data_IF_151645104627
#
_entry.id   IF_151645104627
#
_cell.length_a   1.000
_cell.length_b   1.000
_cell.length_c   1.000
_cell.angle_alpha   90.00
_cell.angle_beta   90.00
_cell.angle_gamma   90.00
#
_symmetry.space_group_name_H-M   'P 1'
#
loop_
_entity.id
_entity.type
_entity.pdbx_description
1 polymer ?
#
# COMPACT_ATOMS: atom_id res chain seq x y z
N UNK A 1 -22.27 -15.92 -27.49
CA UNK A 1 -21.40 -16.43 -25.98
C UNK A 1 -21.11 -14.94 -25.56
N UNK A 2 -21.33 -15.23 -24.38
CA UNK A 2 -20.88 -13.66 -23.51
C UNK A 2 -19.39 -13.92 -22.89
N UNK A 3 -18.62 -13.34 -23.84
CA UNK A 3 -17.06 -12.85 -22.69
C UNK A 3 -17.26 -12.28 -21.64
N UNK A 4 -16.49 -13.55 -21.07
CA UNK A 4 -16.27 -13.64 -19.22
C UNK A 4 -15.55 -12.64 -18.98
N UNK A 5 -16.23 -11.66 -18.73
CA UNK A 5 -15.44 -10.52 -18.00
C UNK A 5 -14.69 -11.08 -16.83
N UNK A 6 -13.64 -11.25 -16.62
CA UNK A 6 -12.99 -11.67 -15.20
C UNK A 6 -13.40 -10.32 -14.49
N UNK A 7 -13.69 -10.35 -12.94
CA UNK A 7 -13.82 -9.54 -12.23
C UNK A 7 -12.47 -8.63 -12.15
N UNK A 8 -12.40 -7.55 -11.92
CA UNK A 8 -11.63 -6.64 -11.88
C UNK A 8 -10.89 -7.10 -10.36
N UNK A 9 -9.34 -6.76 -10.39
CA UNK A 9 -8.47 -7.31 -9.82
C UNK A 9 -8.87 -6.06 -8.52
N UNK A 10 -8.74 -6.76 -7.10
CA UNK A 10 -9.37 -6.54 -5.68
C UNK A 10 -7.79 -5.18 -5.02
N UNK A 11 -8.53 -4.37 -4.71
CA UNK A 11 -7.15 -3.70 -4.06
C UNK A 11 -7.47 -3.35 -2.75
N UNK A 12 -6.49 -3.39 -1.84
CA UNK A 12 -6.77 -3.07 -0.15
C UNK A 12 -5.59 -1.84 0.03
N UNK A 13 -6.17 -1.66 1.29
CA UNK A 13 -5.02 -0.50 1.85
C UNK A 13 -5.41 -0.93 3.48
N UNK A 14 -3.90 -1.07 3.83
CA UNK A 14 -3.50 -1.72 4.82
C UNK A 14 -2.56 -1.05 5.63
N UNK A 15 -2.94 -0.79 7.30
CA UNK A 15 -2.17 0.46 7.95
C UNK A 15 -1.16 -0.27 8.20
N UNK A 16 -0.01 0.70 8.40
CA UNK A 16 1.61 0.07 8.33
C UNK A 16 2.47 1.58 9.58
N UNK A 17 3.23 0.44 10.51
CA UNK A 17 3.70 1.34 10.95
C UNK A 17 5.21 1.33 11.10
N UNK A 18 5.75 0.99 10.01
CA UNK A 18 7.38 0.75 9.57
C UNK A 18 7.25 1.15 8.32
N UNK A 19 8.15 1.93 7.75
CA UNK A 19 8.48 1.94 6.04
C UNK A 19 9.06 0.65 5.91
N UNK A 20 8.65 0.27 4.57
CA UNK A 20 9.45 -1.09 4.02
C UNK A 20 11.00 -0.57 4.27
N UNK A 21 11.48 0.70 3.93
CA UNK A 21 12.89 0.71 3.49
C UNK A 21 13.79 0.39 4.73
N UNK A 22 12.95 0.52 5.90
CA UNK A 22 13.51 -0.05 7.21
C UNK A 22 13.90 -1.15 7.31
N UNK A 23 12.98 -2.33 6.77
CA UNK A 23 12.87 -3.87 6.81
C UNK A 23 13.47 -4.51 5.57
N UNK A 24 13.96 -3.87 4.53
CA UNK A 24 14.57 -4.67 3.57
C UNK A 24 16.18 -4.93 3.53
N UNK A 25 16.80 -4.38 4.39
CA UNK A 25 18.05 -5.03 5.00
C UNK A 25 17.99 -6.15 5.51
N UNK A 26 17.29 -5.95 6.93
CA UNK A 26 16.88 -6.84 7.76
C UNK A 26 16.35 -8.16 7.60
N UNK A 27 15.13 -8.05 6.55
CA UNK A 27 14.32 -9.26 5.94
C UNK A 27 15.77 -9.87 5.08
N UNK A 28 16.78 -9.09 4.27
CA UNK A 28 17.38 -10.01 3.27
C UNK A 28 18.30 -10.96 4.61
N UNK A 29 19.04 -10.01 5.11
CA UNK A 29 19.75 -10.84 6.36
C UNK A 29 19.11 -11.92 6.72
N UNK A 30 18.06 -11.99 7.23
CA UNK A 30 17.14 -12.92 7.65
C UNK A 30 17.29 -14.21 6.65
N UNK A 31 16.54 -13.69 5.00
CA UNK A 31 16.92 -14.99 4.53
C UNK A 31 18.39 -15.87 4.65
N UNK A 32 19.21 -14.63 4.79
CA UNK A 32 20.92 -15.85 5.12
C UNK A 32 20.96 -16.34 6.66
N UNK A 33 19.47 -16.74 7.17
CA UNK A 33 20.11 -16.46 9.07
C UNK A 33 20.60 -15.46 10.09
N UNK A 34 20.40 -14.54 9.69
CA UNK A 34 20.43 -13.70 10.40
C UNK A 34 19.37 -12.66 10.69
N UNK A 35 18.81 -13.05 11.91
CA UNK A 35 17.58 -12.72 12.45
C UNK A 35 17.23 -11.80 13.06
N UNK A 36 18.48 -11.29 14.25
CA UNK A 36 18.05 -10.26 14.77
C UNK A 36 17.99 -9.17 14.99
N UNK A 37 18.63 -8.34 13.70
CA UNK A 37 17.84 -6.94 13.15
C UNK A 37 16.21 -6.96 12.79
N UNK A 38 16.01 -8.02 11.95
CA UNK A 38 14.39 -7.93 12.09
C UNK A 38 13.92 -8.17 13.17
N UNK A 39 14.09 -9.21 14.38
CA UNK A 39 13.72 -9.35 15.39
C UNK A 39 13.44 -8.02 16.44
N UNK A 40 14.70 -7.47 16.41
CA UNK A 40 15.03 -5.99 16.86
C UNK A 40 13.65 -5.27 16.55
N UNK A 41 13.29 -5.07 15.17
CA UNK A 41 12.71 -4.05 14.34
C UNK A 41 10.80 -4.22 14.79
N UNK A 42 10.83 -6.14 14.58
CA UNK A 42 9.61 -6.29 14.96
C UNK A 42 8.91 -6.67 16.39
N UNK A 43 9.67 -6.94 17.07
CA UNK A 43 10.11 -7.48 18.60
C UNK A 43 8.50 -6.86 19.53
N UNK A 44 7.72 -7.67 19.41
CA UNK A 44 6.70 -7.04 20.84
C UNK A 44 5.46 -8.00 20.26
N UNK A 45 4.79 -8.40 18.99
CA UNK A 45 3.88 -9.35 18.24
C UNK A 45 3.89 -10.41 17.89
N UNK A 46 4.53 -11.27 18.14
CA UNK A 46 4.96 -12.53 17.68
C UNK A 46 4.57 -13.13 16.46
N UNK A 47 4.79 -12.09 15.53
CA UNK A 47 3.84 -12.42 14.40
C UNK A 47 4.28 -12.91 13.31
N UNK A 48 5.72 -13.27 13.73
CA UNK A 48 6.73 -14.31 12.65
C UNK A 48 6.23 -14.81 13.22
N UNK A 49 7.16 -16.16 12.02
CA UNK A 49 7.17 -17.65 12.50
C UNK A 49 8.28 -17.87 13.05
N UNK A 50 8.56 -19.35 13.82
CA UNK A 50 9.82 -19.16 14.29
C UNK A 50 11.13 -19.54 13.63
N UNK A 51 11.85 -18.52 14.00
CA UNK A 51 13.42 -17.99 13.20
C UNK A 51 14.37 -18.85 14.04
N UNK A 52 15.36 -19.43 13.26
CA UNK A 52 16.15 -20.37 13.85
C UNK A 52 17.36 -19.77 13.56
N UNK A 53 18.60 -19.12 14.22
CA UNK A 53 19.58 -18.40 13.74
C UNK A 53 20.41 -19.50 12.76
N UNK A 54 21.31 -18.98 11.86
CA UNK A 54 22.31 -19.54 10.83
C UNK A 54 21.13 -20.24 9.97
N UNK A 55 19.46 -20.16 10.10
CA UNK A 55 19.45 -21.17 9.36
C UNK A 55 18.16 -19.94 8.10
N UNK A 56 17.78 -20.16 7.04
CA UNK A 56 17.41 -19.04 6.02
C UNK A 56 15.92 -19.09 6.78
N UNK A 57 15.22 -17.84 6.63
CA UNK A 57 13.84 -17.85 7.08
C UNK A 57 12.72 -18.50 6.52
N UNK A 58 12.00 -19.17 6.74
CA UNK A 58 11.09 -20.19 6.27
C UNK A 58 10.11 -19.40 5.23
N UNK A 59 9.58 -18.16 5.18
CA UNK A 59 8.96 -17.48 4.45
C UNK A 59 9.64 -16.94 4.01
N UNK A 60 9.11 -16.23 2.21
CA UNK A 60 9.75 -15.09 1.43
C UNK A 60 9.51 -13.96 1.93
N UNK A 61 10.42 -12.71 1.28
CA UNK A 61 10.20 -11.68 1.55
C UNK A 61 9.39 -10.56 1.82
N UNK A 62 8.47 -10.92 0.73
CA UNK A 62 7.24 -10.21 0.75
C UNK A 62 6.41 -10.45 1.72
N UNK A 63 6.04 -11.82 1.86
CA UNK A 63 5.29 -12.24 2.87
C UNK A 63 6.09 -11.52 4.53
N UNK A 64 7.71 -11.86 4.75
CA UNK A 64 8.44 -11.59 5.51
C UNK A 64 7.83 -9.87 5.79
N UNK A 65 7.71 -8.68 4.71
CA UNK A 65 7.69 -7.37 4.46
C UNK A 65 6.44 -7.33 5.18
N UNK A 66 5.48 -8.11 4.71
CA UNK A 66 3.77 -7.55 4.60
C UNK A 66 3.61 -7.80 6.13
N UNK A 67 4.15 -8.84 6.70
CA UNK A 67 3.35 -9.18 8.00
C UNK A 67 4.56 -8.26 9.69
N UNK A 68 5.42 -8.24 8.58
CA UNK A 68 6.17 -7.12 9.94
C UNK A 68 5.93 -5.95 10.04
N UNK A 69 5.54 -5.22 8.82
CA UNK A 69 5.20 -3.37 8.93
C UNK A 69 3.75 -2.90 9.18
N UNK A 70 2.56 -3.85 9.11
CA UNK A 70 1.37 -3.79 9.78
C UNK A 70 1.47 -3.35 11.07
N UNK A 71 0.91 -2.31 11.16
CA UNK A 71 -0.29 -1.78 12.40
C UNK A 71 -0.50 -2.97 13.22
N UNK A 72 -0.18 -3.64 13.76
CA UNK A 72 -0.32 -4.92 14.68
C UNK A 72 -0.56 -3.71 16.37
N UNK A 73 -2.28 -4.82 16.74
CA UNK A 73 -2.38 -4.19 18.24
C UNK A 73 -1.73 -4.83 19.11
N UNK A 74 -1.72 -4.06 20.28
CA UNK A 74 -0.64 -4.02 21.38
C UNK A 74 -0.65 -5.23 21.94
N UNK A 75 -2.01 -6.02 21.87
CA UNK A 75 -2.29 -7.25 22.49
C UNK A 75 -2.34 -8.51 21.33
N UNK A 76 -1.33 -8.52 20.44
CA UNK A 76 -1.08 -9.24 19.11
C UNK A 76 -2.22 -9.21 18.27
N UNK A 77 -3.71 -8.72 18.38
CA UNK A 77 -4.69 -8.42 17.53
C UNK A 77 -4.09 -7.91 16.25
N UNK A 78 -4.86 -8.46 15.03
CA UNK A 78 -4.85 -8.19 13.96
C UNK A 78 -4.89 -6.29 13.72
N UNK A 79 -4.46 -6.15 12.91
CA UNK A 79 -4.76 -4.59 12.50
C UNK A 79 -6.00 -3.82 12.23
N UNK A 80 -6.65 -2.92 13.00
CA UNK A 80 -7.83 -2.04 12.61
C UNK A 80 -7.93 -1.46 11.11
N UNK A 81 -8.87 -1.96 10.35
CA UNK A 81 -9.29 -1.30 9.38
C UNK A 81 -9.06 0.23 9.19
N UNK A 82 -9.02 0.41 8.27
CA UNK A 82 -8.84 1.77 7.69
C UNK A 82 -9.75 2.76 7.23
N UNK A 83 -11.03 1.60 7.06
CA UNK A 83 -12.06 1.95 6.41
C UNK A 83 -13.56 1.67 7.58
N UNK A 84 -14.75 1.72 7.12
CA UNK A 84 -15.82 1.37 7.56
C UNK A 84 -16.21 0.57 5.90
N UNK A 85 -15.84 -0.61 5.77
CA UNK A 85 -16.43 -1.48 4.27
C UNK A 85 -16.52 -0.99 3.19
N UNK A 86 -17.37 0.14 3.01
CA UNK A 86 -18.18 0.91 1.74
C UNK A 86 -16.92 1.10 0.53
N UNK A 87 -16.07 2.10 1.69
CA UNK A 87 -14.49 2.59 0.94
C UNK A 87 -13.60 1.83 0.35
N UNK A 88 -13.64 0.97 0.91
CA UNK A 88 -12.88 -0.33 0.55
C UNK A 88 -13.63 -1.12 -0.49
N UNK A 89 -14.80 -1.28 -0.75
CA UNK A 89 -15.59 -1.85 -1.77
C UNK A 89 -15.27 -0.59 -3.05
N UNK A 90 -16.03 0.18 -2.70
CA UNK A 90 -15.62 1.63 -4.05
C UNK A 90 -13.85 1.55 -4.32
N UNK A 91 -13.33 1.61 -3.49
CA UNK A 91 -12.00 1.51 -3.79
C UNK A 91 -11.50 0.92 -4.50
N UNK A 92 -11.69 -0.66 -3.71
CA UNK A 92 -10.67 -1.86 -3.79
C UNK A 92 -11.48 -2.61 -5.48
N UNK A 93 -12.52 -2.05 -5.58
CA UNK A 93 -13.25 -2.22 -7.04
C UNK A 93 -13.10 -1.43 -7.69
N UNK A 94 -12.28 -0.46 -8.00
CA UNK A 94 -12.80 0.71 -8.79
C UNK A 94 -13.16 0.43 -10.35
N UNK A 95 -14.27 0.66 -10.72
CA UNK A 95 -14.44 0.29 -12.16
C UNK A 95 -13.63 1.13 -13.25
N UNK A 96 -12.48 1.08 -13.38
CA UNK A 96 -11.16 0.81 -14.59
C UNK A 96 -11.38 -0.70 -14.79
N UNK A 97 -10.07 -0.60 -16.03
CA UNK A 97 -10.28 -1.76 -16.46
C UNK A 97 -9.15 -2.73 -15.61
N UNK A 98 -8.30 -2.10 -14.98
CA UNK A 98 -7.54 -3.51 -13.88
C UNK A 98 -7.88 -3.34 -12.40
N UNK A 99 -9.41 -2.60 -12.38
CA UNK A 99 -9.86 -2.26 -10.62
C UNK A 99 -8.95 -1.41 -10.20
N UNK A 100 -7.95 -0.60 -10.58
CA UNK A 100 -6.41 -0.12 -9.69
C UNK A 100 -7.22 1.64 -10.09
N UNK A 101 -7.61 1.74 -8.58
CA UNK A 101 -8.28 3.12 -8.75
C UNK A 101 -6.95 4.53 -8.64
N UNK A 102 -5.59 4.07 -7.84
CA UNK A 102 -4.27 5.03 -7.92
C UNK A 102 -3.81 4.66 -9.00
N UNK A 103 -3.71 3.80 -9.97
CA UNK A 103 -3.32 4.38 -11.15
C UNK A 103 -4.48 5.31 -12.72
N UNK A 104 -5.90 5.17 -12.49
CA UNK A 104 -6.83 6.05 -12.91
C UNK A 104 -6.41 7.21 -12.01
N UNK A 105 -6.37 7.58 -11.04
CA UNK A 105 -6.29 8.89 -10.78
C UNK A 105 -4.64 9.83 -11.20
N UNK A 106 -3.18 8.56 -11.12
CA UNK A 106 -2.66 9.40 -11.47
C UNK A 106 -2.84 9.86 -13.84
N UNK A 107 -3.90 9.09 -13.97
CA UNK A 107 -4.15 8.99 -15.63
C UNK A 107 -4.93 10.28 -16.43
N UNK A 108 -6.03 10.31 -15.21
CA UNK A 108 -7.26 11.14 -15.18
C UNK A 108 -7.26 12.34 -14.62
N UNK A 109 -5.78 13.17 -13.78
CA UNK A 109 -6.10 14.01 -13.25
C UNK A 109 -4.50 14.90 -13.78
N UNK A 110 -4.84 15.92 -13.68
CA UNK A 110 -3.58 17.33 -14.21
C UNK A 110 -3.26 17.92 -12.68
N UNK A 111 -2.12 17.80 -12.69
CA UNK A 111 -1.51 18.74 -11.11
C UNK A 111 -1.62 20.29 -12.10
N UNK A 112 -1.95 20.96 -11.02
CA UNK A 112 -1.84 22.87 -11.51
C UNK A 112 -0.22 23.22 -11.48
N UNK A 113 -0.15 24.53 -11.87
CA UNK A 113 1.51 25.08 -12.14
C UNK A 113 1.64 25.37 -10.47
N UNK A 114 2.43 24.54 -10.01
CA UNK A 114 2.88 24.66 -9.13
C UNK A 114 4.03 23.26 -8.53
N UNK A 115 4.69 23.51 -7.15
CA UNK A 115 5.19 22.46 -7.23
C UNK A 115 4.36 21.09 -6.33
N UNK A 116 3.43 21.03 -6.78
CA UNK A 116 2.72 19.46 -6.17
C UNK A 116 3.15 18.34 -6.51
N UNK A 117 2.94 17.82 -4.88
CA UNK A 117 3.72 16.05 -4.79
C UNK A 117 2.50 14.94 -5.32
N UNK A 118 1.02 15.50 -6.02
CA UNK A 118 0.14 14.35 -5.79
C UNK A 118 0.65 13.24 -6.75
N UNK A 119 1.05 13.57 -7.85
CA UNK A 119 0.95 12.16 -8.79
C UNK A 119 2.20 11.66 -8.11
N UNK A 120 3.45 12.24 -7.45
CA UNK A 120 4.60 11.28 -7.28
C UNK A 120 4.22 10.54 -5.62
N UNK A 121 3.04 10.75 -4.69
CA UNK A 121 2.79 10.52 -3.62
C UNK A 121 1.74 9.27 -4.25
N UNK A 122 1.16 9.36 -5.39
CA UNK A 122 0.23 8.29 -5.86
C UNK A 122 1.12 7.28 -6.26
N UNK A 123 2.06 7.48 -7.09
CA UNK A 123 3.16 6.68 -7.45
C UNK A 123 3.61 6.21 -6.44
N UNK A 124 3.86 6.69 -5.78
CA UNK A 124 4.95 6.14 -4.40
C UNK A 124 3.83 4.40 -3.75
N UNK A 125 2.26 5.17 -3.55
CA UNK A 125 1.57 4.43 -3.31
C UNK A 125 0.94 3.43 -4.24
N UNK A 126 1.16 3.66 -5.41
CA UNK A 126 0.79 2.68 -6.52
C UNK A 126 1.83 1.87 -6.91
N UNK A 127 2.98 1.87 -6.56
CA UNK A 127 4.38 1.13 -7.34
C UNK A 127 5.30 1.42 -6.37
N UNK A 128 5.64 1.61 -5.32
CA UNK A 128 6.78 1.87 -4.65
C UNK A 128 7.23 1.54 -3.99
N UNK A 129 6.81 -0.46 -4.27
CA UNK A 129 7.48 -1.55 -3.63
C UNK A 129 8.00 -2.52 -5.55
N UNK A 130 7.94 -1.54 -6.30
CA UNK A 130 8.74 -2.31 -7.81
C UNK A 130 10.33 -1.92 -7.27
N UNK A 131 10.48 -3.33 -8.41
CA UNK A 131 12.00 -3.51 -8.21
C UNK A 131 12.95 -1.76 -8.81
N UNK A 132 11.98 -1.62 -9.48
CA UNK A 132 13.02 0.35 -9.67
C UNK A 132 12.45 0.65 -8.74
N UNK A 133 12.06 1.07 -7.66
CA UNK A 133 11.49 1.80 -6.92
C UNK A 133 12.99 1.74 -5.92
N UNK A 134 12.69 0.70 -4.83
CA UNK A 134 13.46 0.29 -3.98
C UNK A 134 14.87 -0.85 -4.28
N UNK A 135 15.12 -0.93 -5.56
CA UNK A 135 16.31 -1.78 -6.25
C UNK A 135 16.36 -2.86 -5.69
N UNK A 136 15.52 -3.80 -4.86
CA UNK A 136 15.11 -5.01 -4.59
C UNK A 136 14.46 -6.10 -4.92
N UNK A 137 14.56 -6.90 -5.65
CA UNK A 137 13.45 -8.38 -5.94
C UNK A 137 12.69 -9.11 -4.85
N UNK A 138 11.71 -8.92 -4.75
CA UNK A 138 10.56 -10.36 -4.53
C UNK A 138 10.20 -9.91 -2.67
N UNK A 139 10.19 -8.79 -3.18
CA UNK A 139 9.68 -7.70 -1.92
C UNK A 139 8.06 -7.44 -2.25
N UNK A 140 7.61 -7.27 -3.59
CA UNK A 140 6.25 -7.34 -4.50
C UNK A 140 5.21 -8.63 -4.48
N UNK A 141 6.36 -9.57 -4.79
CA UNK A 141 5.26 -10.40 -5.15
C UNK A 141 5.79 -11.63 -4.25
N UNK A 142 4.79 -12.74 -3.53
CA UNK A 142 5.27 -13.58 -2.06
C UNK A 142 4.31 -14.55 -2.44
N UNK A 143 4.58 -15.61 -1.54
CA UNK A 143 4.01 -16.97 -1.48
C UNK A 143 2.28 -16.34 -1.15
N UNK A 144 1.41 -17.58 -1.73
CA UNK A 144 0.35 -17.26 -1.28
C UNK A 144 -0.93 -16.33 -2.08
N UNK A 145 -0.12 -15.61 -3.16
CA UNK A 145 -1.11 -14.82 -3.93
C UNK A 145 -0.59 -13.33 -3.45
N UNK A 146 0.31 -12.55 -2.32
CA UNK A 146 0.41 -11.67 -1.81
C UNK A 146 1.19 -10.92 -2.99
N UNK A 147 0.78 -9.97 -3.24
CA UNK A 147 1.28 -8.81 -4.19
C UNK A 147 1.06 -7.57 -3.74
N UNK A 148 2.32 -6.10 -3.08
CA UNK A 148 2.75 -5.69 -2.54
C UNK A 148 2.90 -4.92 -3.74
N UNK A 149 2.23 -3.33 -3.61
CA UNK A 149 2.02 -2.44 -5.03
C UNK A 149 3.09 -1.20 -4.47
N UNK A 150 2.78 -0.83 -3.56
CA UNK A 150 3.50 0.51 -2.85
C UNK A 150 2.79 0.62 -1.50
N UNK A 151 3.39 1.81 -0.73
CA UNK A 151 2.79 2.18 0.60
C UNK A 151 3.62 4.03 0.49
N UNK A 152 3.20 4.25 1.58
CA UNK A 152 3.04 6.11 2.16
C UNK A 152 3.46 5.93 3.68
N UNK A 153 4.83 6.26 3.92
CA UNK A 153 4.55 6.65 5.58
C UNK A 153 3.65 7.89 6.34
N UNK A 154 3.82 7.81 7.64
CA UNK A 154 2.90 8.69 8.31
C UNK A 154 2.86 10.12 7.87
N UNK A 155 4.18 10.64 7.46
CA UNK A 155 4.20 11.83 6.58
C UNK A 155 4.20 12.30 5.24
N UNK A 156 4.18 11.18 4.35
CA UNK A 156 3.27 11.53 3.59
C UNK A 156 1.64 11.10 2.96
N UNK A 157 1.74 10.53 3.96
CA UNK A 157 -0.09 10.37 4.25
C UNK A 157 -0.74 11.61 4.35
N UNK A 158 -0.55 12.39 5.25
CA UNK A 158 -0.66 13.93 5.59
C UNK A 158 -0.50 14.74 4.20
N UNK A 159 0.76 14.79 3.58
CA UNK A 159 0.95 15.26 2.08
C UNK A 159 0.25 15.22 1.22
N UNK A 160 -0.20 13.80 0.99
CA UNK A 160 -0.99 13.48 0.01
C UNK A 160 -2.28 13.90 0.08
N UNK A 161 -3.14 13.68 1.76
CA UNK A 161 -4.23 14.36 2.08
C UNK A 161 -4.18 15.82 1.86
N UNK A 162 -3.24 16.53 2.17
CA UNK A 162 -3.42 17.92 2.09
C UNK A 162 -3.28 18.24 0.16
N UNK A 163 -2.53 17.83 -0.65
CA UNK A 163 -2.59 17.66 -1.96
C UNK A 163 -4.07 17.55 -2.27
N UNK A 164 -4.28 16.82 -1.83
CA UNK A 164 -6.13 15.99 -2.20
C UNK A 164 -7.18 17.17 -2.28
N UNK A 165 -6.81 17.70 -0.74
CA UNK A 165 -7.54 18.53 -0.43
C UNK A 165 -7.81 20.07 -0.43
N UNK A 166 -6.74 20.52 -0.57
CA UNK A 166 -5.95 21.90 -1.00
C UNK A 166 -6.74 21.88 -2.78
N UNK A 167 -6.94 20.91 -3.51
CA UNK A 167 -7.89 21.01 -5.01
C UNK A 167 -7.06 22.10 -6.31
N UNK A 168 -5.78 21.54 -5.76
CA UNK A 168 -4.55 21.89 -6.95
C UNK A 168 -4.70 21.02 -7.99
N UNK A 169 -5.21 20.70 -8.28
CA UNK A 169 -5.43 19.41 -9.68
C UNK A 169 -6.66 19.88 -10.20
N UNK A 170 -6.92 19.40 -11.25
CA UNK A 170 -7.94 19.74 -12.80
C UNK A 170 -8.29 17.62 -12.84
N UNK A 171 -9.44 17.71 -13.37
CA UNK A 171 -9.66 16.26 -14.06
C UNK A 171 -9.32 16.88 -15.56
N UNK A 172 -8.40 15.06 -16.38
CA UNK A 172 -8.82 15.54 -17.59
C UNK A 172 -9.91 15.79 -18.45
N UNK A 173 -10.09 16.42 -19.64
CA UNK A 173 -11.20 16.00 -20.31
C UNK A 173 -11.59 14.66 -21.02
N UNK A 174 -10.41 14.21 -20.92
CA UNK A 174 -10.86 12.59 -21.66
C UNK A 174 -11.39 11.46 -20.61
N UNK A 175 -11.33 11.89 -19.56
CA UNK A 175 -11.81 11.20 -18.27
C UNK A 175 -12.90 10.52 -18.82
N UNK A 176 -12.81 8.87 -18.99
CA UNK A 176 -13.88 8.14 -19.01
C UNK A 176 -15.30 7.56 -18.40
N UNK A 177 -15.46 8.02 -17.12
CA UNK A 177 -16.04 7.98 -16.30
C UNK A 177 -16.43 9.68 -15.29
N UNK A 178 -18.07 9.40 -15.68
CA UNK A 178 -18.15 11.12 -15.04
C UNK A 178 -18.23 11.09 -13.60
N UNK A 179 -17.05 11.50 -13.25
CA UNK A 179 -17.34 11.85 -11.94
C UNK A 179 -16.29 10.72 -10.75
N UNK A 180 -15.63 10.04 -12.02
CA UNK A 180 -14.50 9.26 -11.60
C UNK A 180 -13.52 9.38 -10.24
N UNK A 181 -12.69 10.64 -11.02
CA UNK A 181 -11.42 10.81 -10.17
C UNK A 181 -12.16 11.54 -8.90
N UNK A 182 -12.91 12.17 -8.79
CA UNK A 182 -13.77 12.93 -7.67
C UNK A 182 -14.26 11.21 -6.55
N UNK A 183 -15.42 10.61 -7.35
CA UNK A 183 -15.34 10.01 -6.31
C UNK A 183 -14.28 8.90 -5.89
N UNK A 184 -12.57 8.63 -6.74
CA UNK A 184 -11.72 7.72 -6.16
C UNK A 184 -11.22 8.75 -4.97
N UNK A 185 -11.01 9.99 -5.15
CA UNK A 185 -10.29 10.87 -4.17
C UNK A 185 -11.44 11.18 -3.15
N UNK A 186 -12.48 10.87 -2.99
CA UNK A 186 -13.35 11.23 -2.21
C UNK A 186 -13.08 9.72 -1.00
N UNK A 187 -13.08 8.49 -1.16
CA UNK A 187 -13.10 7.29 -1.04
C UNK A 187 -11.17 6.74 -0.11
N UNK A 188 -10.55 7.40 -1.35
CA UNK A 188 -9.05 7.67 -1.07
C UNK A 188 -8.94 7.94 0.49
N UNK A 189 -9.63 9.55 0.57
CA UNK A 189 -9.55 10.45 1.81
C UNK A 189 -10.01 9.62 2.96
N UNK A 190 -10.31 9.05 2.83
CA UNK A 190 -11.43 7.99 4.32
C UNK A 190 -9.78 7.42 4.83
N UNK A 191 -9.48 6.90 4.01
CA UNK A 191 -8.19 5.72 4.33
C UNK A 191 -7.40 6.84 5.02
N UNK A 192 -6.62 7.94 4.28
CA UNK A 192 -6.08 8.99 4.36
C UNK A 192 -6.45 9.54 5.96
N UNK A 193 -7.09 9.89 6.03
CA UNK A 193 -7.68 10.46 7.15
C UNK A 193 -7.93 9.99 8.69
N UNK A 194 -8.43 8.35 8.00
CA UNK A 194 -7.78 7.19 9.53
C UNK A 194 -6.33 7.10 9.45
N UNK A 195 -5.77 6.89 8.58
CA UNK A 195 -4.17 6.33 9.20
C UNK A 195 -3.95 7.98 9.26
N UNK A 196 -3.79 9.43 8.92
CA UNK A 196 -3.02 10.25 9.44
C UNK A 196 -3.83 10.38 11.41
N UNK A 197 -5.08 9.91 11.54
CA UNK A 197 -5.47 10.51 12.79
C UNK A 197 -4.65 8.81 13.92
N UNK A 198 -4.38 7.64 13.32
CA UNK A 198 -3.76 6.75 14.14
C UNK A 198 -2.47 6.90 13.96
N UNK A 199 -1.70 8.28 13.20
CA UNK A 199 -0.13 8.41 12.60
C UNK A 199 0.10 7.42 12.23
N UNK A 200 -0.22 6.27 11.56
CA UNK A 200 0.18 5.00 10.63
C UNK A 200 0.23 5.29 9.19
N UNK A 201 1.72 5.07 8.68
CA UNK A 201 1.22 4.56 7.23
C UNK A 201 0.11 3.67 6.33
N UNK A 202 0.13 3.64 5.15
CA UNK A 202 -0.72 3.15 4.57
C UNK A 202 0.19 2.28 3.51
N UNK A 203 0.05 0.47 3.30
CA UNK A 203 0.10 -0.02 2.28
C UNK A 203 -0.71 -0.94 1.38
N UNK A 204 -0.76 -0.24 0.11
CA UNK A 204 -1.69 -0.64 -1.01
C UNK A 204 -1.08 -2.21 -1.82
N UNK A 205 -2.19 -3.14 -1.64
CA UNK A 205 -1.73 -4.19 -2.14
C UNK A 205 -3.08 -4.44 -3.04
N UNK A 206 -2.60 -5.95 -4.22
CA UNK A 206 -3.90 -6.31 -5.26
C UNK A 206 -4.09 -7.69 -4.47
N UNK A 207 -5.11 -7.91 -4.52
CA UNK A 207 -6.09 -9.65 -4.62
C UNK A 207 -5.62 -9.86 -5.90
N UNK A 208 -5.11 -10.92 -6.72
CA UNK A 208 -5.63 -12.13 -7.51
C UNK A 208 -6.11 -13.11 -7.53
#
# INVERSE_FOLDING_TARGET
>A
MGSYLRPSSFHTFDPIRLPPDSLIGPINESMDGRHEDLLNLVGGFGVLPELIEGTSSPIDRATSLFISILDWQDDGGAPRALDKGHSRERLGRFPSNDGNAIEYLIQFTSEGDGDSALHSLLGKLGGGLSKSSIGHTGFNEGSGGIELLGWLDSSDVRDLRKEIERGGWSVRSDEPLDGGVQDAFRHLLVFLRSASKRKCGILMRRHS
#
